data_IF_052977919177
#
_entry.id   IF_052977919177
#
_cell.length_a   1.000
_cell.length_b   1.000
_cell.length_c   1.000
_cell.angle_alpha   90.00
_cell.angle_beta   90.00
_cell.angle_gamma   90.00
#
_symmetry.space_group_name_H-M   'P 1'
#
loop_
_entity.id
_entity.type
_entity.pdbx_description
1 polymer ?
#
# COMPACT_ATOMS: atom_id res chain seq x y z
N UNK A 1 -12.41 -4.01 10.24
CA UNK A 1 -12.17 -5.25 11.27
C UNK A 1 -11.77 -6.06 10.86
N UNK A 2 -12.01 -6.37 9.23
CA UNK A 2 -11.48 -7.46 8.61
C UNK A 2 -9.56 -7.76 8.21
N UNK A 3 -9.54 -6.61 7.73
CA UNK A 3 -7.58 -6.40 8.04
C UNK A 3 -7.21 -7.05 8.50
N UNK A 4 -7.05 -6.64 9.90
CA UNK A 4 -6.84 -6.98 11.60
C UNK A 4 -6.80 -8.49 11.76
N UNK A 5 -8.26 -9.20 11.77
CA UNK A 5 -8.40 -10.34 11.59
C UNK A 5 -7.21 -10.90 10.97
N UNK A 6 -7.76 -11.04 9.42
CA UNK A 6 -6.37 -11.47 8.87
C UNK A 6 -4.83 -11.39 9.28
N UNK A 7 -4.47 -10.31 9.41
CA UNK A 7 -2.97 -10.15 9.99
C UNK A 7 -2.96 -10.72 11.11
N UNK A 8 -3.80 -11.31 11.97
CA UNK A 8 -3.62 -11.75 13.05
C UNK A 8 -3.64 -13.66 13.46
N UNK A 9 -4.53 -14.29 11.77
CA UNK A 9 -4.40 -15.19 11.99
C UNK A 9 -3.86 -15.37 10.69
N UNK A 10 -2.34 -14.75 10.12
CA UNK A 10 -1.93 -15.25 9.14
C UNK A 10 -0.69 -16.60 9.87
N UNK A 11 -0.37 -16.85 8.75
CA UNK A 11 0.71 -18.35 8.90
C UNK A 11 1.79 -18.14 8.21
N UNK A 12 2.71 -18.00 8.74
CA UNK A 12 4.26 -17.57 7.98
C UNK A 12 3.98 -15.87 7.31
N UNK A 13 2.87 -15.32 7.79
CA UNK A 13 2.82 -13.94 7.08
C UNK A 13 2.26 -14.21 5.78
N UNK A 14 1.38 -15.17 5.41
CA UNK A 14 0.31 -15.80 4.43
C UNK A 14 -0.84 -15.13 4.67
N UNK A 15 -1.38 -14.60 3.90
CA UNK A 15 -3.14 -14.26 4.23
C UNK A 15 -3.85 -14.28 2.79
N UNK A 16 -4.88 -15.28 3.00
CA UNK A 16 -6.17 -15.62 1.50
C UNK A 16 -6.94 -14.60 1.89
N UNK A 17 -7.45 -14.23 1.12
CA UNK A 17 -8.23 -13.75 0.90
C UNK A 17 -9.52 -13.69 -0.25
N UNK A 18 -10.74 -14.10 0.51
CA UNK A 18 -12.32 -14.39 -0.73
C UNK A 18 -11.80 -12.74 -1.51
N UNK A 19 -12.81 -12.72 -2.48
CA UNK A 19 -12.92 -12.22 -3.46
C UNK A 19 -12.97 -10.50 -3.17
N UNK A 20 -14.42 -10.65 -1.61
CA UNK A 20 -14.95 -9.66 -0.98
C UNK A 20 -13.73 -8.79 -0.02
N UNK A 21 -13.02 -9.81 0.56
CA UNK A 21 -11.91 -9.81 1.35
C UNK A 21 -10.65 -9.09 0.97
N UNK A 22 -10.22 -8.98 -0.85
CA UNK A 22 -9.81 -8.47 -1.70
C UNK A 22 -9.57 -6.89 -1.79
N UNK A 23 -11.25 -6.89 -2.09
CA UNK A 23 -11.72 -6.01 -2.50
C UNK A 23 -11.63 -5.08 -1.13
N UNK A 24 -12.05 -5.38 0.00
CA UNK A 24 -11.94 -4.35 1.31
C UNK A 24 -10.78 -4.39 1.73
N UNK A 25 -9.53 -4.94 1.08
CA UNK A 25 -8.39 -4.83 1.40
C UNK A 25 -7.64 -3.71 0.52
N UNK A 26 -7.91 -3.78 -0.93
CA UNK A 26 -7.98 -2.87 -1.87
C UNK A 26 -8.10 -0.95 -1.43
N UNK A 27 -8.93 -1.48 -0.71
CA UNK A 27 -9.79 0.24 -0.48
C UNK A 27 -8.82 0.47 1.18
N UNK A 28 -8.43 -0.04 1.95
CA UNK A 28 -7.42 -0.23 3.26
C UNK A 28 -6.74 0.04 2.71
N UNK A 29 -5.81 -0.45 1.92
CA UNK A 29 -4.41 0.00 1.37
C UNK A 29 -4.82 1.13 0.73
N UNK A 30 -5.20 1.57 -0.36
CA UNK A 30 -5.90 3.06 -0.96
C UNK A 30 -5.62 4.18 -0.03
N UNK A 31 -6.17 3.85 1.30
CA UNK A 31 -7.06 4.57 2.18
C UNK A 31 -5.17 5.37 2.90
N UNK A 32 -4.48 4.11 3.21
CA UNK A 32 -3.38 4.65 3.99
C UNK A 32 -2.37 4.84 2.74
N UNK A 33 -2.41 5.06 1.53
CA UNK A 33 -1.43 5.08 0.72
C UNK A 33 -1.67 6.42 0.24
N UNK A 34 -2.96 6.94 0.26
CA UNK A 34 -3.48 8.42 -0.09
C UNK A 34 -2.50 9.49 1.38
N UNK A 35 -3.22 8.55 2.48
CA UNK A 35 -2.45 9.50 3.80
C UNK A 35 -0.86 9.52 3.65
N UNK A 36 -0.28 8.25 3.19
CA UNK A 36 0.91 8.97 3.06
C UNK A 36 1.65 9.92 1.81
N UNK A 37 0.58 9.92 0.79
CA UNK A 37 1.02 10.77 -0.27
C UNK A 37 0.80 12.24 0.38
N UNK A 38 -0.01 12.27 0.91
CA UNK A 38 -0.40 13.95 2.07
C UNK A 38 1.03 14.24 2.32
N UNK A 39 1.47 13.26 3.54
CA UNK A 39 2.39 13.74 4.44
C UNK A 39 3.66 13.70 3.21
N UNK A 40 3.96 13.03 2.04
CA UNK A 40 5.05 13.43 1.07
C UNK A 40 4.56 14.53 0.02
N UNK A 41 4.08 15.09 0.29
CA UNK A 41 3.19 15.97 -0.85
C UNK A 41 3.66 15.73 -2.37
N UNK A 42 3.04 14.87 -2.32
CA UNK A 42 3.05 13.95 -4.00
C UNK A 42 2.25 15.26 -5.09
N UNK A 43 1.57 15.63 -4.62
CA UNK A 43 1.25 16.86 -5.26
C UNK A 43 2.00 18.05 -5.71
N UNK A 44 2.95 18.79 -5.11
CA UNK A 44 3.51 19.49 -5.02
C UNK A 44 5.61 19.32 -5.57
N UNK A 45 5.41 17.95 -5.37
CA UNK A 45 7.11 16.84 -5.26
C UNK A 45 6.65 16.11 -6.63
N UNK A 46 7.78 16.01 -7.45
CA UNK A 46 7.61 15.20 -8.43
C UNK A 46 8.36 13.49 -8.21
N UNK A 47 8.24 13.05 -8.72
CA UNK A 47 8.68 11.14 -7.75
C UNK A 47 10.51 11.38 -8.29
N UNK A 48 10.93 12.39 -8.88
CA UNK A 48 12.01 11.55 -8.99
C UNK A 48 12.66 13.05 -8.14
N UNK A 49 12.32 13.72 -7.56
CA UNK A 49 12.58 14.88 -6.14
C UNK A 49 12.15 13.48 -4.64
N UNK A 50 11.07 12.84 -4.55
CA UNK A 50 11.07 11.89 -3.83
C UNK A 50 11.86 10.47 -4.25
N UNK A 51 12.49 10.30 -4.69
CA UNK A 51 13.65 9.25 -5.00
C UNK A 51 14.93 9.60 -4.62
N UNK A 52 15.17 11.28 -4.58
CA UNK A 52 16.74 11.32 -4.61
C UNK A 52 16.46 12.05 -2.72
N UNK A 53 15.79 12.33 -1.98
CA UNK A 53 15.64 11.82 -0.70
C UNK A 53 16.95 11.51 0.47
N UNK A 54 17.64 12.52 0.69
CA UNK A 54 18.97 11.91 1.73
C UNK A 54 18.27 10.71 2.65
N UNK A 55 19.93 10.31 2.76
CA UNK A 55 19.67 8.50 3.40
C UNK A 55 18.93 8.96 5.05
N UNK A 56 19.37 10.24 5.22
CA UNK A 56 19.07 10.48 6.67
C UNK A 56 17.57 11.28 6.91
N UNK A 57 17.34 11.39 5.41
CA UNK A 57 15.65 12.37 5.69
C UNK A 57 14.31 11.38 6.07
N UNK A 58 13.32 11.57 7.16
CA UNK A 58 12.61 11.21 8.00
C UNK A 58 11.02 10.99 6.72
N UNK A 59 11.50 11.65 5.66
CA UNK A 59 10.36 11.15 4.57
C UNK A 59 10.87 9.79 3.87
N UNK A 60 12.51 9.77 3.87
CA UNK A 60 12.66 8.50 2.92
C UNK A 60 12.33 7.49 3.41
N UNK A 61 11.96 6.96 4.54
CA UNK A 61 11.27 5.50 5.01
C UNK A 61 9.87 5.53 4.89
N UNK A 62 9.04 6.39 4.76
CA UNK A 62 7.41 7.28 4.58
C UNK A 62 7.64 6.42 2.49
N UNK A 63 8.24 7.34 1.96
CA UNK A 63 8.55 7.08 0.59
C UNK A 63 8.56 5.81 -0.30
N UNK A 64 9.27 5.01 0.72
CA UNK A 64 9.42 3.67 0.39
C UNK A 64 8.42 2.63 0.76
N UNK A 65 7.86 2.87 2.21
CA UNK A 65 6.31 1.99 2.32
C UNK A 65 5.26 2.72 1.44
N UNK A 66 5.43 4.14 0.65
CA UNK A 66 4.31 4.44 0.13
C UNK A 66 4.54 3.56 -1.92
N UNK A 67 5.27 3.30 -1.84
CA UNK A 67 5.98 2.93 -3.03
C UNK A 67 5.11 1.49 -3.06
N UNK A 68 5.45 0.50 -1.70
CA UNK A 68 5.38 -0.45 -1.50
C UNK A 68 4.19 -1.14 -1.52
N UNK A 69 3.28 -0.10 -1.31
CA UNK A 69 1.68 -0.03 -1.08
C UNK A 69 1.26 0.20 -2.59
N UNK A 70 1.70 1.36 -3.01
CA UNK A 70 1.51 1.06 -4.67
C UNK A 70 1.87 -0.14 -5.43
N UNK A 71 3.09 -1.22 -5.39
CA UNK A 71 2.83 -2.42 -5.76
C UNK A 71 1.49 -3.55 -5.28
N UNK A 72 1.78 -3.28 -3.74
CA UNK A 72 0.63 -4.42 -3.59
C UNK A 72 -0.93 -3.85 -3.69
N UNK A 73 -1.16 -3.06 -4.15
CA UNK A 73 -2.78 -2.58 -4.26
C UNK A 73 -2.77 -2.82 -5.69
N UNK A 74 -1.48 -2.44 -7.05
CA UNK A 74 -1.57 -2.97 -8.36
C UNK A 74 -1.81 -4.60 -8.68
N UNK A 75 -1.28 -5.57 -7.38
CA UNK A 75 -0.97 -6.80 -7.41
C UNK A 75 -2.63 -7.29 -7.04
N UNK A 76 -3.42 -6.67 -6.06
CA UNK A 76 -4.91 -6.94 -5.61
C UNK A 76 -5.45 -6.74 -6.90
N UNK A 77 -4.90 -5.27 -7.49
CA UNK A 77 -6.27 -5.29 -8.94
C UNK A 77 -6.43 -6.20 -9.86
N UNK A 78 -5.06 -6.68 -9.90
CA UNK A 78 -4.83 -7.60 -11.15
C UNK A 78 -5.36 -9.02 -10.53
N UNK A 79 -5.18 -9.60 -9.14
CA UNK A 79 -5.48 -10.69 -9.23
C UNK A 79 -7.51 -10.65 -9.01
N UNK A 80 -8.14 -9.45 -8.76
CA UNK A 80 -9.55 -8.84 -8.77
C UNK A 80 -10.09 -8.98 -10.64
N UNK A 81 -9.31 -8.31 -11.42
CA UNK A 81 -9.34 -8.34 -12.63
C UNK A 81 -9.17 -10.35 -13.00
N UNK A 82 -8.42 -10.67 -13.16
CA UNK A 82 -8.28 -11.94 -13.31
C UNK A 82 -9.80 -12.67 -13.30
N UNK A 83 -10.58 -12.66 -12.43
CA UNK A 83 -12.00 -13.29 -11.89
C UNK A 83 -12.97 -13.06 -12.85
N UNK A 84 -12.88 -12.30 -14.13
CA UNK A 84 -13.51 -11.98 -15.35
C UNK A 84 -14.03 -12.80 -16.37
#
# INVERSE_FOLDING_TARGET
MAMRMYLKSAEDGVIDLDHDGANAWLGAVNDIRLALGVRLNVQERTQGELELLAPDDPLRGVYIVYGWLGWLQEGLIEALMDDS
#
